data_IF_914619480681
#
_entry.id   IF_914619480681
#
_cell.length_a   1.000
_cell.length_b   1.000
_cell.length_c   1.000
_cell.angle_alpha   90.00
_cell.angle_beta   90.00
_cell.angle_gamma   90.00
#
_symmetry.space_group_name_H-M   'P 1'
#
loop_
_entity.id
_entity.type
_entity.pdbx_description
1 polymer ?
#
# COMPACT_ATOMS: atom_id res chain seq x y z
N UNK A 1 21.71 23.28 6.48
CA UNK A 1 20.55 23.48 6.65
C UNK A 1 19.68 22.83 7.24
N UNK A 2 18.51 23.62 8.02
CA UNK A 2 17.69 22.72 8.68
C UNK A 2 16.88 22.03 7.60
N UNK A 3 17.12 20.53 8.13
CA UNK A 3 16.07 19.03 6.92
C UNK A 3 15.06 19.83 7.07
N UNK A 4 13.98 19.67 6.16
CA UNK A 4 12.22 19.73 6.08
C UNK A 4 12.12 18.76 7.46
N UNK A 5 10.79 19.07 8.06
CA UNK A 5 10.72 18.78 9.12
C UNK A 5 9.38 17.40 7.86
N UNK A 6 9.85 16.50 8.33
CA UNK A 6 9.04 14.78 7.88
C UNK A 6 8.29 14.82 8.52
N UNK A 7 7.31 14.47 8.12
CA UNK A 7 5.87 14.54 8.05
C UNK A 7 6.24 13.18 9.04
N UNK A 8 5.84 13.04 10.63
CA UNK A 8 6.44 12.04 11.92
C UNK A 8 4.80 10.83 11.09
N UNK A 9 5.18 9.80 11.28
CA UNK A 9 4.24 8.68 10.91
C UNK A 9 3.60 8.68 12.27
N UNK A 10 3.55 9.44 13.47
CA UNK A 10 2.50 9.83 14.79
C UNK A 10 1.48 10.76 14.13
N UNK A 11 2.17 11.58 13.53
CA UNK A 11 0.82 13.29 12.98
C UNK A 11 0.30 12.30 11.96
N UNK A 12 -0.23 11.49 11.27
CA UNK A 12 -0.71 10.56 10.54
C UNK A 12 -2.07 10.09 11.25
N UNK A 13 -1.30 9.39 12.52
CA UNK A 13 -2.14 8.05 13.08
C UNK A 13 -2.91 9.07 14.06
N UNK A 14 -2.47 10.23 14.54
CA UNK A 14 -3.17 11.46 15.47
C UNK A 14 -4.64 12.08 14.74
N UNK A 15 -4.36 12.47 13.71
CA UNK A 15 -4.99 13.13 12.52
C UNK A 15 -6.06 12.41 12.15
N UNK A 16 -5.75 11.27 11.77
CA UNK A 16 -6.58 9.94 11.24
C UNK A 16 -7.70 9.60 12.36
N UNK A 17 -7.00 9.08 13.45
CA UNK A 17 -8.01 8.91 15.03
C UNK A 17 -9.61 9.45 15.18
N UNK A 18 -9.78 10.67 14.42
CA UNK A 18 -10.57 11.14 14.85
C UNK A 18 -11.60 10.38 13.87
N UNK A 19 -11.72 10.12 12.58
CA UNK A 19 -12.52 9.70 11.61
C UNK A 19 -12.18 7.92 12.09
N UNK A 20 -11.49 7.15 12.34
CA UNK A 20 -11.67 6.25 12.69
C UNK A 20 -12.08 6.07 13.91
N UNK A 21 -11.93 6.24 14.65
CA UNK A 21 -12.98 6.50 16.04
C UNK A 21 -14.56 6.27 15.89
N UNK A 22 -14.54 7.25 14.78
CA UNK A 22 -16.21 7.61 14.51
C UNK A 22 -17.28 6.93 13.79
N UNK A 23 -16.29 6.17 12.60
CA UNK A 23 -16.73 5.58 11.65
C UNK A 23 -17.65 4.26 12.04
N UNK A 24 -19.06 4.30 12.73
CA UNK A 24 -20.02 3.55 13.38
C UNK A 24 -20.71 2.58 11.78
N UNK A 25 -20.62 3.55 10.70
CA UNK A 25 -21.48 3.53 9.67
C UNK A 25 -21.27 2.21 8.63
N UNK A 26 -19.79 2.28 8.66
CA UNK A 26 -19.42 1.22 8.05
C UNK A 26 -18.42 0.15 8.71
N UNK A 27 -18.55 -1.41 9.00
CA UNK A 27 -18.08 -2.35 9.33
C UNK A 27 -17.68 -3.24 8.40
N UNK A 28 -16.61 -4.21 8.80
CA UNK A 28 -15.94 -5.38 8.14
C UNK A 28 -17.23 -6.24 8.55
N UNK A 29 -18.04 -7.45 7.30
CA UNK A 29 -18.39 -8.27 7.97
C UNK A 29 -17.38 -9.33 7.97
N UNK A 30 -16.58 -9.81 9.32
CA UNK A 30 -15.97 -11.18 9.19
C UNK A 30 -16.24 -12.29 8.53
N UNK A 31 -16.83 -13.04 8.69
CA UNK A 31 -17.78 -14.32 8.20
C UNK A 31 -17.47 -13.99 6.37
N UNK A 32 -18.22 -12.37 5.85
CA UNK A 32 -17.96 -12.64 4.33
C UNK A 32 -16.78 -12.41 4.29
N UNK A 33 -15.41 -11.62 5.10
CA UNK A 33 -14.03 -11.89 4.65
C UNK A 33 -13.54 -12.79 4.83
N UNK A 34 -13.66 -14.30 5.99
CA UNK A 34 -13.61 -15.41 5.92
C UNK A 34 -13.97 -16.28 4.76
N UNK A 35 -15.57 -16.34 4.15
CA UNK A 35 -15.70 -16.96 3.04
C UNK A 35 -14.69 -16.36 1.58
N UNK A 36 -14.88 -14.85 1.58
CA UNK A 36 -14.06 -14.81 0.72
C UNK A 36 -12.44 -15.11 0.60
N UNK A 37 -11.71 -15.21 1.82
CA UNK A 37 -10.77 -15.44 1.51
C UNK A 37 -10.55 -17.45 1.17
N UNK A 38 -11.31 -18.06 1.40
CA UNK A 38 -11.39 -19.46 1.01
C UNK A 38 -11.77 -19.21 -0.45
N UNK A 39 -12.44 -18.83 -0.94
CA UNK A 39 -12.80 -18.43 -2.08
C UNK A 39 -11.58 -18.49 -2.79
N UNK A 40 -10.78 -17.13 -2.56
CA UNK A 40 -9.45 -17.00 -2.83
C UNK A 40 -8.50 -18.16 -3.18
N UNK A 41 -8.54 -18.58 -2.37
CA UNK A 41 -7.17 -19.54 -2.09
C UNK A 41 -7.62 -21.06 -3.13
N UNK A 42 -9.51 -21.24 -2.96
CA UNK A 42 -9.68 -22.18 -3.91
C UNK A 42 -9.52 -21.91 -5.73
N UNK A 43 -10.11 -20.35 -5.80
CA UNK A 43 -9.80 -19.91 -7.28
C UNK A 43 -8.60 -20.06 -7.81
N UNK A 44 -7.39 -20.36 -7.34
CA UNK A 44 -6.43 -20.95 -8.29
C UNK A 44 -5.78 -19.71 -8.97
N UNK A 45 -5.96 -18.57 -7.79
CA UNK A 45 -5.56 -17.14 -8.49
C UNK A 45 -3.95 -17.30 -9.00
N UNK A 46 -3.49 -16.63 -10.02
CA UNK A 46 -2.10 -17.07 -10.33
C UNK A 46 -1.36 -15.61 -9.63
N UNK A 47 -0.90 -15.75 -8.34
CA UNK A 47 -0.06 -14.29 -8.11
C UNK A 47 0.66 -14.03 -8.78
N UNK A 48 1.13 -12.47 -9.21
CA UNK A 48 2.03 -12.39 -10.01
C UNK A 48 3.65 -12.47 -9.36
N UNK A 49 4.56 -12.22 -10.13
CA UNK A 49 5.72 -12.38 -9.61
C UNK A 49 6.35 -11.44 -8.44
N UNK A 50 6.66 -11.65 -7.44
CA UNK A 50 7.18 -10.30 -6.52
C UNK A 50 9.26 -10.20 -6.43
N UNK A 51 8.85 -8.87 -6.96
CA UNK A 51 10.47 -8.62 -6.61
C UNK A 51 10.90 -8.23 -5.94
N UNK A 52 11.78 -9.24 -4.89
CA UNK A 52 12.13 -9.00 -3.98
C UNK A 52 13.38 -7.85 -3.68
N UNK A 53 13.72 -7.54 -5.03
CA UNK A 53 14.82 -6.24 -5.20
C UNK A 53 14.33 -5.03 -4.70
N UNK A 54 13.15 -5.05 -4.76
CA UNK A 54 12.36 -3.87 -4.62
C UNK A 54 11.01 -3.53 -3.33
N UNK A 55 10.06 -4.93 -3.29
CA UNK A 55 9.35 -5.12 -2.11
C UNK A 55 10.15 -5.77 -1.10
N UNK A 56 9.51 -4.87 0.04
CA UNK A 56 9.70 -5.71 1.45
C UNK A 56 8.61 -7.16 1.38
N UNK A 57 9.59 -8.46 1.63
CA UNK A 57 9.11 -9.88 1.78
C UNK A 57 9.85 -10.52 3.23
N UNK A 58 8.44 -10.56 4.09
CA UNK A 58 8.97 -11.79 5.23
C UNK A 58 7.47 -12.54 5.15
N UNK A 59 6.86 -13.18 4.56
CA UNK A 59 6.11 -14.33 4.46
C UNK A 59 4.87 -13.98 5.28
N UNK A 60 4.77 -12.88 6.32
CA UNK A 60 4.19 -12.96 7.72
C UNK A 60 3.29 -11.30 7.55
N UNK A 61 2.90 -10.97 8.78
CA UNK A 61 2.25 -9.96 8.83
C UNK A 61 2.86 -8.53 8.37
N UNK A 62 3.83 -8.32 8.31
CA UNK A 62 4.86 -7.08 7.78
C UNK A 62 4.81 -7.15 6.75
N UNK A 63 4.66 -8.20 5.52
CA UNK A 63 4.19 -8.14 4.64
C UNK A 63 3.19 -7.54 3.71
N UNK A 64 1.80 -8.44 4.87
CA UNK A 64 0.75 -7.92 4.56
C UNK A 64 0.53 -6.20 5.32
N UNK A 65 1.24 -5.94 5.86
CA UNK A 65 0.96 -4.24 6.67
C UNK A 65 1.80 -3.61 5.54
N UNK A 66 3.07 -3.78 4.67
CA UNK A 66 3.79 -3.39 3.74
C UNK A 66 2.68 -3.29 2.24
N UNK A 67 2.04 -4.60 2.19
CA UNK A 67 0.98 -3.75 0.97
C UNK A 67 -0.27 -3.23 0.90
N UNK A 68 -0.85 -3.50 2.27
CA UNK A 68 -1.34 -2.33 3.11
C UNK A 68 -0.84 -0.75 2.90
N UNK A 69 -0.14 -0.45 2.82
CA UNK A 69 0.78 0.74 3.18
C UNK A 69 1.15 1.29 1.69
N UNK A 70 1.62 0.53 0.97
CA UNK A 70 1.59 0.61 -0.42
C UNK A 70 0.61 0.87 -1.34
N UNK A 71 -0.37 0.12 -1.20
CA UNK A 71 -1.46 0.11 -1.86
C UNK A 71 -3.16 1.66 -1.76
N UNK A 72 -2.48 1.76 -0.16
CA UNK A 72 -3.17 3.15 0.36
C UNK A 72 -2.32 4.38 -0.38
N UNK A 73 -1.12 4.74 -0.32
CA UNK A 73 -0.62 5.00 -0.77
C UNK A 73 -0.39 5.93 -2.00
N UNK A 74 -0.48 4.43 -2.91
CA UNK A 74 -0.58 4.53 -4.66
C UNK A 74 -1.45 5.10 -4.98
N UNK A 75 -2.37 6.15 -4.70
CA UNK A 75 -3.45 6.70 -5.07
C UNK A 75 -3.21 8.14 -5.60
N UNK A 76 -1.63 8.92 -5.47
CA UNK A 76 -1.19 10.10 -5.39
C UNK A 76 0.06 9.86 -6.71
N UNK A 77 -0.05 8.72 -7.00
CA UNK A 77 1.31 8.94 -8.31
C UNK A 77 1.07 8.79 -9.78
N UNK A 78 -0.10 9.02 -9.92
CA UNK A 78 -0.65 8.73 -11.60
C UNK A 78 -0.65 9.86 -12.34
N UNK A 79 0.53 9.66 -13.41
CA UNK A 79 0.27 10.93 -14.18
C UNK A 79 -1.05 11.28 -14.60
N UNK A 80 -1.88 12.14 -14.73
CA UNK A 80 -2.17 12.49 -16.09
C UNK A 80 -2.59 11.68 -17.37
N UNK A 81 -3.28 11.37 -17.77
CA UNK A 81 -3.20 11.10 -19.36
C UNK A 81 -2.62 11.50 -20.19
N UNK A 82 -1.13 10.95 -20.97
CA UNK A 82 0.02 12.04 -21.20
C UNK A 82 0.84 12.70 -21.09
N UNK A 83 0.97 12.12 -19.47
CA UNK A 83 1.48 13.34 -18.87
C UNK A 83 3.20 12.57 -18.27
N UNK A 84 4.05 12.90 -18.19
CA UNK A 84 5.00 12.15 -17.82
C UNK A 84 5.31 11.16 -16.22
N UNK A 85 5.20 10.10 -16.56
CA UNK A 85 5.06 9.25 -14.93
C UNK A 85 6.60 10.05 -13.89
N UNK A 86 6.57 9.27 -12.76
CA UNK A 86 7.33 9.80 -12.12
C UNK A 86 8.44 8.90 -12.09
N UNK A 87 9.64 9.23 -12.43
CA UNK A 87 11.12 8.27 -12.77
C UNK A 87 11.96 8.74 -11.44
N UNK A 88 12.96 7.62 -11.09
CA UNK A 88 14.25 8.14 -10.91
C UNK A 88 15.18 6.81 -11.50
N UNK A 89 16.95 7.07 -11.55
CA UNK A 89 17.69 6.53 -11.83
C UNK A 89 18.06 5.84 -10.91
N UNK A 90 18.20 4.90 -10.82
CA UNK A 90 19.16 3.62 -9.86
C UNK A 90 19.82 2.46 -10.24
N UNK A 91 20.95 2.28 -9.58
CA UNK A 91 22.20 1.06 -10.41
C UNK A 91 21.80 1.07 -11.80
N UNK A 92 22.15 2.36 -12.30
CA UNK A 92 22.34 2.77 -13.78
C UNK A 92 21.14 2.33 -14.86
N UNK A 93 19.67 2.05 -14.28
CA UNK A 93 18.40 1.95 -14.50
C UNK A 93 17.94 3.16 -14.41
N UNK A 94 16.85 3.30 -15.30
CA UNK A 94 15.59 4.25 -15.01
C UNK A 94 14.31 3.13 -14.40
N UNK A 95 14.04 3.25 -13.06
CA UNK A 95 12.62 2.93 -12.51
C UNK A 95 11.56 4.23 -12.26
N UNK A 96 10.49 3.35 -13.23
CA UNK A 96 9.31 3.91 -12.69
C UNK A 96 8.33 3.92 -12.02
N UNK A 97 7.57 4.51 -11.29
CA UNK A 97 6.41 3.92 -10.32
C UNK A 97 5.48 3.02 -11.35
N UNK A 98 4.28 2.80 -10.62
CA UNK A 98 3.21 1.75 -11.61
C UNK A 98 2.49 2.47 -12.69
#
# INVERSE_FOLDING_TARGET
MPSEPGIEMEEVRESTRWAAERSEQVRIDQEALARFAKELEAGGLQVPQWDYRYHFYDGGERTVAYLLVLDGLNFCFWAPKGGKRWEIEYGGEVLSGY
#
